data_IF_634107284034
#
_entry.id   IF_634107284034
#
_cell.length_a   1.000
_cell.length_b   1.000
_cell.length_c   1.000
_cell.angle_alpha   90.00
_cell.angle_beta   90.00
_cell.angle_gamma   90.00
#
_symmetry.space_group_name_H-M   'P 1'
#
loop_
_entity.id
_entity.type
_entity.pdbx_description
1 polymer ?
#
# COMPACT_ATOMS: atom_id res chain seq x y z
N UNK A 1 35.42 23.41 28.54
CA UNK A 1 34.26 22.90 29.26
C UNK A 1 33.72 22.18 28.18
N UNK A 2 33.95 22.41 27.27
CA UNK A 2 33.30 21.86 25.93
C UNK A 2 33.68 19.72 25.70
N UNK A 3 34.67 19.88 26.26
CA UNK A 3 35.26 18.55 26.11
C UNK A 3 34.65 17.64 26.86
N UNK A 4 34.24 18.22 28.31
CA UNK A 4 33.77 17.36 29.89
C UNK A 4 32.28 17.35 29.77
N UNK A 5 31.44 18.69 28.84
CA UNK A 5 30.01 18.12 27.91
C UNK A 5 29.85 17.11 27.35
N UNK A 6 31.00 16.87 26.16
CA UNK A 6 30.72 15.72 25.47
C UNK A 6 31.72 14.42 25.46
N UNK A 7 31.83 14.01 27.13
CA UNK A 7 32.17 12.88 27.53
C UNK A 7 31.03 12.53 28.52
N UNK A 8 30.34 13.71 29.08
CA UNK A 8 29.15 13.00 29.56
C UNK A 8 27.96 13.15 29.05
N UNK A 9 27.98 13.44 27.68
CA UNK A 9 27.07 13.19 26.44
C UNK A 9 26.97 11.65 26.21
N UNK A 10 28.44 11.22 25.44
CA UNK A 10 28.42 9.79 25.14
C UNK A 10 28.48 9.29 25.74
N UNK A 11 29.00 9.33 27.43
CA UNK A 11 28.87 7.98 28.31
C UNK A 11 27.36 7.64 28.49
N UNK A 12 26.42 9.04 28.55
CA UNK A 12 24.92 8.88 28.53
C UNK A 12 24.20 7.67 27.40
N UNK A 13 25.02 8.20 26.18
CA UNK A 13 24.57 7.73 25.05
C UNK A 13 24.74 6.21 25.08
N UNK A 14 26.14 5.85 25.99
CA UNK A 14 26.89 4.34 25.57
C UNK A 14 25.90 4.12 26.97
N UNK A 15 25.76 4.36 28.14
CA UNK A 15 24.27 3.68 29.11
C UNK A 15 23.27 3.28 28.37
N UNK A 16 22.32 4.35 28.25
CA UNK A 16 21.72 4.04 27.54
C UNK A 16 21.18 3.29 26.18
N UNK A 17 22.27 3.33 25.59
CA UNK A 17 22.19 2.21 23.93
C UNK A 17 22.44 0.85 24.96
N UNK A 18 23.53 0.44 25.71
CA UNK A 18 23.06 -0.94 26.46
C UNK A 18 22.34 -1.37 27.56
N UNK A 19 21.80 -0.27 27.91
CA UNK A 19 20.95 -0.74 29.14
C UNK A 19 19.28 -0.78 28.65
N UNK A 20 18.80 -0.02 27.84
CA UNK A 20 17.47 -0.21 27.37
C UNK A 20 17.49 -0.63 25.89
N UNK A 21 18.04 0.14 24.56
CA UNK A 21 18.10 -0.63 22.98
C UNK A 21 18.83 -2.16 23.00
N UNK A 22 19.25 -2.45 23.60
CA UNK A 22 20.31 -3.59 23.83
C UNK A 22 19.45 -4.82 24.04
N UNK A 23 18.85 -4.59 25.26
CA UNK A 23 17.79 -5.77 25.52
C UNK A 23 16.13 -5.45 25.11
N UNK A 24 16.01 -4.07 24.26
CA UNK A 24 15.01 -4.14 23.68
C UNK A 24 15.16 -4.64 22.06
N UNK A 25 16.09 -4.49 21.86
CA UNK A 25 16.41 -5.36 20.61
C UNK A 25 16.32 -6.78 20.67
N UNK A 26 17.24 -7.18 21.68
CA UNK A 26 17.22 -8.58 21.77
C UNK A 26 15.85 -8.96 22.09
N UNK A 27 14.88 -8.40 22.70
CA UNK A 27 13.46 -8.83 23.07
C UNK A 27 12.59 -8.94 21.63
N UNK A 28 12.77 -8.01 21.00
CA UNK A 28 11.94 -7.90 19.69
C UNK A 28 12.76 -9.11 19.03
N UNK A 29 14.34 -9.26 18.53
CA UNK A 29 15.10 -10.51 17.98
C UNK A 29 14.21 -11.90 18.51
N UNK A 30 14.20 -12.20 19.76
CA UNK A 30 12.90 -13.41 20.52
C UNK A 30 11.75 -13.66 20.63
N UNK A 31 10.87 -12.50 20.49
CA UNK A 31 9.84 -12.73 20.62
C UNK A 31 8.78 -12.30 19.33
N UNK A 32 8.51 -13.01 18.73
CA UNK A 32 7.97 -13.21 17.51
C UNK A 32 6.70 -12.48 17.56
N UNK A 33 5.84 -12.44 18.60
CA UNK A 33 4.37 -11.51 19.20
C UNK A 33 5.00 -10.25 19.34
N UNK A 34 5.71 -9.79 20.04
CA UNK A 34 6.52 -8.31 19.98
C UNK A 34 6.57 -7.71 18.59
N UNK A 35 7.85 -8.25 17.76
CA UNK A 35 7.94 -8.12 16.55
C UNK A 35 6.21 -7.62 15.42
N UNK A 36 5.38 -8.63 16.12
CA UNK A 36 4.06 -8.41 14.95
C UNK A 36 3.11 -7.02 15.70
N UNK A 37 3.95 -6.59 16.86
CA UNK A 37 2.89 -5.35 17.56
C UNK A 37 3.94 -4.17 17.49
N UNK A 38 4.81 -4.17 17.92
CA UNK A 38 5.95 -3.29 17.72
C UNK A 38 6.33 -2.38 16.25
N UNK A 39 6.57 -3.68 14.92
CA UNK A 39 6.91 -3.15 14.19
C UNK A 39 6.08 -2.71 13.30
N UNK A 40 4.50 -2.62 13.68
CA UNK A 40 3.25 -2.40 12.60
C UNK A 40 3.15 -0.95 13.42
N UNK A 41 3.40 -0.70 14.77
CA UNK A 41 2.85 0.45 15.54
C UNK A 41 3.74 1.28 15.00
N UNK A 42 5.18 1.40 15.18
CA UNK A 42 6.39 1.76 14.55
C UNK A 42 6.81 2.54 13.19
N UNK A 43 6.06 1.44 12.17
CA UNK A 43 5.86 1.51 10.65
C UNK A 43 4.83 2.63 10.57
N UNK A 44 3.83 2.73 11.03
CA UNK A 44 2.81 3.26 10.74
C UNK A 44 2.51 4.55 11.67
N UNK A 45 2.94 5.00 12.73
CA UNK A 45 3.27 5.80 13.57
C UNK A 45 4.02 6.83 13.45
N UNK A 46 5.31 5.98 12.92
CA UNK A 46 6.85 7.18 12.59
C UNK A 46 7.17 6.99 11.37
N UNK A 47 6.97 6.04 10.65
CA UNK A 47 7.72 5.63 9.00
C UNK A 47 6.67 6.20 7.84
N UNK A 48 5.43 5.70 8.11
CA UNK A 48 4.39 5.93 6.91
C UNK A 48 3.94 6.92 6.97
N UNK A 49 3.74 8.11 8.16
CA UNK A 49 3.10 9.25 7.78
C UNK A 49 4.29 9.95 6.93
N UNK A 50 5.73 10.30 7.14
CA UNK A 50 6.31 10.98 6.47
C UNK A 50 6.81 10.31 4.77
N UNK A 51 6.93 8.87 4.82
CA UNK A 51 6.82 8.41 3.64
C UNK A 51 5.94 8.42 2.63
N UNK A 52 4.27 8.52 3.57
CA UNK A 52 3.19 8.98 2.65
C UNK A 52 3.13 10.66 2.01
N UNK A 53 3.99 11.58 2.87
CA UNK A 53 4.01 12.63 2.41
C UNK A 53 4.94 12.78 1.00
N UNK A 54 6.02 12.39 1.31
CA UNK A 54 7.27 11.66 0.40
C UNK A 54 6.37 11.88 -0.87
N UNK A 55 6.08 10.80 -0.67
CA UNK A 55 5.56 9.71 -2.11
C UNK A 55 4.15 10.41 -2.79
N UNK A 56 3.69 11.29 -2.19
CA UNK A 56 2.25 11.45 -2.37
C UNK A 56 2.47 12.63 -4.08
N UNK A 57 3.74 13.20 -4.08
CA UNK A 57 4.06 13.61 -5.43
C UNK A 57 3.86 12.15 -6.89
N UNK A 58 5.11 11.35 -6.29
CA UNK A 58 4.64 10.24 -6.89
C UNK A 58 3.73 9.35 -7.84
N UNK A 59 2.80 9.48 -6.48
CA UNK A 59 1.26 8.71 -6.10
C UNK A 59 0.42 9.70 -7.16
N UNK A 60 0.61 11.10 -7.13
CA UNK A 60 -0.45 12.01 -8.24
C UNK A 60 0.46 11.85 -9.81
N UNK A 61 1.11 11.96 -9.97
CA UNK A 61 2.04 11.98 -11.12
C UNK A 61 1.03 10.44 -11.87
N UNK A 62 1.25 9.39 -11.41
CA UNK A 62 0.94 7.84 -11.62
C UNK A 62 -0.16 8.04 -11.74
N UNK A 63 -1.60 8.63 -10.83
CA UNK A 63 -3.24 8.21 -10.80
C UNK A 63 -2.85 10.01 -12.17
N UNK A 64 -2.25 10.65 -12.38
CA UNK A 64 -2.69 11.64 -13.77
C UNK A 64 -2.45 10.79 -15.14
N UNK A 65 -0.78 9.84 -14.92
CA UNK A 65 -0.53 8.74 -15.99
C UNK A 65 -1.93 7.90 -16.59
N UNK A 66 -2.61 7.69 -15.28
CA UNK A 66 -3.28 6.88 -15.28
C UNK A 66 -4.74 7.22 -16.04
N UNK A 67 -5.14 8.23 -15.37
CA UNK A 67 -6.23 9.68 -15.79
C UNK A 67 -6.19 9.82 -17.89
N UNK A 68 -5.07 10.19 -18.12
CA UNK A 68 -5.16 10.55 -19.62
C UNK A 68 -4.81 9.07 -20.24
N UNK A 69 -4.36 7.62 -19.71
CA UNK A 69 -4.76 6.83 -20.70
C UNK A 69 -5.91 6.23 -20.30
N UNK A 70 -7.27 6.21 -19.51
CA UNK A 70 -8.32 5.67 -19.62
C UNK A 70 -8.63 7.14 -20.56
N UNK A 71 -8.54 8.41 -20.53
CA UNK A 71 -9.28 9.73 -21.18
C UNK A 71 -8.92 9.21 -23.04
N UNK A 72 -7.71 8.75 -23.28
CA UNK A 72 -7.51 7.97 -24.69
C UNK A 72 -8.89 6.83 -25.12
N UNK A 73 -9.45 6.23 -24.36
CA UNK A 73 -10.10 5.37 -24.27
C UNK A 73 -11.37 5.51 -24.43
N UNK A 74 -11.76 5.56 -25.81
CA UNK A 74 -13.51 5.44 -25.96
C UNK A 74 -13.84 4.96 -25.84
N UNK A 75 -14.39 4.81 -24.48
CA UNK A 75 -15.17 3.81 -23.18
C UNK A 75 -16.50 4.32 -23.01
N UNK A 76 -17.74 3.73 -23.36
CA UNK A 76 -18.89 4.43 -22.87
C UNK A 76 -19.06 3.63 -21.43
N UNK A 77 -19.40 4.84 -20.23
CA UNK A 77 -19.37 4.16 -18.94
C UNK A 77 -18.19 4.36 -18.18
N UNK A 78 -18.43 3.18 -17.10
CA UNK A 78 -17.29 3.34 -15.95
C UNK A 78 -16.42 2.89 -16.40
N UNK A 79 -14.91 2.72 -15.66
CA UNK A 79 -13.68 1.96 -16.24
C UNK A 79 -13.50 0.87 -14.52
N UNK A 80 -13.66 -0.27 -14.92
CA UNK A 80 -13.67 -0.86 -13.97
C UNK A 80 -11.99 -1.26 -13.13
N UNK A 81 -11.87 -1.15 -12.82
CA UNK A 81 -10.10 -0.76 -11.58
C UNK A 81 -10.42 -1.53 -10.71
N UNK A 82 -9.09 -2.79 -10.49
CA UNK A 82 -9.33 -3.85 -9.63
C UNK A 82 -7.75 -2.73 -8.59
N UNK A 83 -8.25 -2.68 -7.34
CA UNK A 83 -6.80 -2.25 -6.46
C UNK A 83 -6.55 -3.71 -5.76
N UNK A 84 -4.93 -3.73 -6.08
CA UNK A 84 -4.52 -4.95 -4.96
C UNK A 84 -3.89 -4.14 -3.66
N UNK A 85 -4.21 -4.39 -2.76
CA UNK A 85 -4.01 -3.58 -0.98
C UNK A 85 -4.78 -2.36 -0.83
N UNK A 86 -5.87 -2.56 -1.15
CA UNK A 86 -6.80 -1.13 -0.45
C UNK A 86 -6.10 -0.42 0.39
N UNK A 87 -5.68 -1.67 1.66
CA UNK A 87 -6.06 -1.38 3.11
C UNK A 87 -7.03 -0.28 3.51
N UNK A 88 -6.71 0.72 3.88
CA UNK A 88 -8.10 2.28 4.69
C UNK A 88 -8.44 3.00 3.12
N UNK A 89 -8.08 2.77 1.87
CA UNK A 89 -8.12 3.94 0.42
C UNK A 89 -7.30 4.55 0.60
N UNK A 90 -6.09 4.72 0.81
CA UNK A 90 -4.95 5.75 0.15
C UNK A 90 -4.80 6.31 -0.66
N UNK A 91 -5.49 5.63 -1.94
CA UNK A 91 -5.17 6.07 -3.46
C UNK A 91 -6.63 6.50 -3.57
N UNK A 92 -8.00 5.94 -2.81
CA UNK A 92 -9.42 6.88 -3.06
C UNK A 92 -9.19 8.57 -4.08
N UNK A 93 -8.38 9.55 -3.19
CA UNK A 93 -8.66 10.30 -3.59
C UNK A 93 -7.70 10.91 -5.09
N UNK A 94 -7.42 10.06 -5.83
CA UNK A 94 -6.47 10.07 -7.18
C UNK A 94 -7.22 9.35 -7.87
N UNK A 95 -8.24 8.55 -7.72
CA UNK A 95 -8.77 7.75 -8.95
C UNK A 95 -9.55 9.24 -9.43
N UNK A 96 -9.29 8.77 -11.13
CA UNK A 96 -10.44 9.88 -11.95
C UNK A 96 -12.06 9.61 -11.91
N UNK A 97 -12.51 10.54 -12.48
CA UNK A 97 -13.98 10.51 -12.16
C UNK A 97 -14.72 9.14 -12.93
N UNK A 98 -15.77 8.28 -13.19
CA UNK A 98 -16.27 6.90 -13.47
C UNK A 98 -15.22 5.89 -13.41
N UNK A 99 -14.70 5.87 -12.29
CA UNK A 99 -14.10 4.90 -11.79
C UNK A 99 -15.16 4.04 -10.71
N UNK A 100 -15.16 2.23 -11.13
CA UNK A 100 -16.00 1.41 -10.41
C UNK A 100 -14.64 0.46 -10.08
N UNK A 101 -14.61 0.28 -8.54
CA UNK A 101 -13.80 -0.03 -7.78
C UNK A 101 -13.93 -1.31 -7.16
N UNK A 102 -13.36 -2.32 -7.47
CA UNK A 102 -13.42 -3.62 -6.90
C UNK A 102 -11.69 -3.17 -5.93
N UNK A 103 -12.15 -3.74 -4.41
CA UNK A 103 -11.02 -4.13 -3.93
C UNK A 103 -10.72 -5.16 -3.07
N UNK A 104 -8.94 -6.02 -3.61
CA UNK A 104 -8.49 -6.76 -2.89
C UNK A 104 -7.93 -6.44 -2.24
N UNK A 105 -7.46 -7.12 -0.84
CA UNK A 105 -6.98 -7.47 0.48
C UNK A 105 -7.42 -8.62 1.49
N UNK A 106 -6.18 -8.76 2.04
CA UNK A 106 -6.70 -10.26 2.30
C UNK A 106 -6.57 -9.90 3.93
N UNK A 107 -6.43 -8.79 4.87
CA UNK A 107 -7.11 -8.65 5.59
C UNK A 107 -8.62 -7.83 5.94
N UNK A 108 -9.25 -8.07 7.14
CA UNK A 108 -10.80 -7.30 7.39
C UNK A 108 -10.67 -6.49 8.17
N UNK A 109 -8.76 -6.16 8.86
CA UNK A 109 -8.85 -4.65 9.64
C UNK A 109 -9.04 -3.38 9.16
N UNK A 110 -9.36 -2.94 7.81
CA UNK A 110 -9.35 -1.79 8.18
C UNK A 110 -11.04 -1.16 6.93
N UNK A 111 -11.63 -2.27 6.97
CA UNK A 111 -13.00 -2.35 6.22
C UNK A 111 -13.46 -1.40 6.87
N UNK A 112 -13.97 -0.66 7.70
CA UNK A 112 -14.94 0.13 8.33
C UNK A 112 -14.28 1.61 7.95
N UNK A 113 -12.74 1.64 8.11
CA UNK A 113 -11.89 2.98 7.54
C UNK A 113 -12.08 3.08 6.21
N UNK A 114 -11.86 2.03 5.42
CA UNK A 114 -12.45 2.34 4.05
C UNK A 114 -13.71 2.14 3.72
N UNK A 115 -14.50 1.99 4.40
CA UNK A 115 -16.10 2.29 4.15
C UNK A 115 -16.23 3.59 4.43
N UNK A 116 -15.48 4.31 5.70
CA UNK A 116 -15.55 5.75 5.77
C UNK A 116 -14.91 6.77 4.84
N UNK A 117 -13.87 6.17 4.55
CA UNK A 117 -13.26 7.35 3.27
C UNK A 117 -13.52 7.28 1.95
N UNK A 118 -14.41 6.24 1.26
CA UNK A 118 -15.09 5.93 0.24
C UNK A 118 -16.28 6.95 0.31
N UNK A 119 -16.75 7.25 1.44
CA UNK A 119 -18.01 7.72 1.73
C UNK A 119 -17.59 9.61 1.49
N UNK A 120 -16.58 9.96 1.57
CA UNK A 120 -15.61 10.72 1.16
C UNK A 120 -15.38 11.08 0.08
N UNK A 121 -15.50 10.26 -0.85
CA UNK A 121 -15.05 10.29 -2.29
C UNK A 121 -16.24 9.38 -2.84
N UNK A 122 -17.26 10.14 -3.62
CA UNK A 122 -18.46 9.79 -4.31
C UNK A 122 -18.31 10.19 -5.41
N UNK A 123 -17.37 10.11 -5.98
CA UNK A 123 -16.60 10.24 -7.54
C UNK A 123 -16.21 8.42 -7.93
N UNK A 124 -16.16 7.55 -6.85
CA UNK A 124 -15.86 6.80 -6.87
C UNK A 124 -17.58 5.58 -6.90
N UNK A 125 -17.50 4.75 -7.91
CA UNK A 125 -18.57 3.56 -7.48
C UNK A 125 -17.64 2.55 -6.97
N UNK A 126 -17.64 2.30 -5.63
CA UNK A 126 -17.19 1.20 -4.89
C UNK A 126 -18.11 -0.37 -5.25
N UNK A 127 -17.66 -1.37 -5.69
CA UNK A 127 -18.70 -2.78 -6.00
C UNK A 127 -18.32 -3.37 -5.02
N UNK A 128 -17.39 -3.92 -4.55
CA UNK A 128 -17.14 -4.98 -3.51
C UNK A 128 -15.31 -4.85 -3.02
N UNK A 129 -15.34 -5.29 -2.02
CA UNK A 129 -13.74 -6.15 -1.47
C UNK A 129 -13.86 -7.41 -1.69
N UNK A 130 -12.94 -7.84 -1.92
CA UNK A 130 -12.33 -9.03 -2.42
C UNK A 130 -11.36 -10.17 -1.37
N UNK A 131 -11.64 -11.02 -0.37
CA UNK A 131 -10.36 -10.96 0.59
C UNK A 131 -9.84 -12.42 0.16
N UNK A 132 -8.70 -12.21 -0.48
CA UNK A 132 -8.11 -12.58 -1.34
C UNK A 132 -6.38 -11.72 -1.32
N UNK A 133 -5.61 -13.00 -1.41
CA UNK A 133 -4.18 -12.79 -1.87
C UNK A 133 -4.08 -12.00 -3.40
N UNK A 134 -2.54 -11.01 -3.48
CA UNK A 134 -2.23 -10.90 -4.88
C UNK A 134 -1.88 -12.37 -5.70
N UNK A 135 -0.98 -13.19 -4.85
CA UNK A 135 -0.77 -14.13 -5.58
C UNK A 135 -2.07 -15.50 -6.13
N UNK A 136 -3.36 -15.27 -5.75
CA UNK A 136 -3.85 -15.60 -6.01
C UNK A 136 -5.94 -15.08 -5.68
N UNK A 137 -6.10 -14.20 -6.94
CA UNK A 137 -7.42 -13.32 -6.89
C UNK A 137 -8.58 -14.46 -6.89
N UNK A 138 -8.66 -15.21 -6.38
CA UNK A 138 -9.87 -15.81 -5.95
C UNK A 138 -10.93 -15.05 -5.84
N UNK A 139 -12.18 -14.84 -6.54
CA UNK A 139 -13.33 -13.71 -6.80
C UNK A 139 -13.36 -12.64 -7.11
N UNK A 140 -12.30 -12.80 -8.33
CA UNK A 140 -12.27 -11.79 -9.53
C UNK A 140 -12.30 -12.59 -10.82
N UNK A 141 -13.05 -12.65 -11.66
CA UNK A 141 -12.80 -13.09 -12.89
C UNK A 141 -12.51 -12.62 -13.98
N UNK A 142 -12.04 -13.82 -14.72
CA UNK A 142 -11.41 -13.70 -15.97
C UNK A 142 -11.58 -12.49 -17.21
N UNK A 143 -10.52 -11.49 -17.27
CA UNK A 143 -10.80 -10.59 -18.13
C UNK A 143 -11.88 -9.28 -17.77
N UNK A 144 -12.34 -9.31 -15.91
CA UNK A 144 -13.71 -8.78 -15.65
C UNK A 144 -13.19 -6.84 -16.15
N UNK A 145 -11.32 -7.09 -15.62
CA UNK A 145 -11.24 -5.53 -15.31
C UNK A 145 -10.03 -4.86 -16.63
N UNK A 146 -10.49 -3.48 -16.54
CA UNK A 146 -9.78 -2.10 -17.24
C UNK A 146 -8.44 -2.22 -16.90
N UNK A 147 -7.88 -1.99 -15.62
CA UNK A 147 -6.79 -1.71 -15.45
C UNK A 147 -6.72 -2.29 -13.86
N UNK A 148 -5.72 -2.58 -13.47
CA UNK A 148 -5.03 -3.15 -11.91
C UNK A 148 -4.05 -2.30 -11.34
N UNK A 149 -4.56 -1.65 -10.09
CA UNK A 149 -3.49 -0.88 -9.53
C UNK A 149 -3.05 -1.72 -8.57
N UNK A 150 -1.31 -1.11 -7.86
CA UNK A 150 -1.11 -1.80 -7.01
C UNK A 150 0.26 -0.55 -6.49
N UNK A 151 0.01 -0.49 -5.28
CA UNK A 151 0.79 0.56 -4.53
C UNK A 151 0.96 0.19 -3.37
N UNK A 152 2.67 -0.11 -2.91
CA UNK A 152 3.04 -0.72 -1.65
C UNK A 152 3.01 -2.05 -1.34
N UNK A 153 2.40 -3.13 -2.52
CA UNK A 153 1.93 -4.33 -2.13
C UNK A 153 3.05 -5.54 -2.45
N UNK A 154 3.62 -5.28 -3.76
CA UNK A 154 4.53 -6.10 -4.12
C UNK A 154 5.66 -6.21 -3.68
N UNK A 155 6.04 -5.35 -2.55
CA UNK A 155 7.28 -6.13 -1.84
C UNK A 155 7.09 -6.79 -0.10
N UNK A 156 5.63 -7.20 -0.41
CA UNK A 156 5.10 -7.87 0.85
C UNK A 156 4.82 -8.99 0.54
N UNK A 157 4.30 -9.05 -0.86
CA UNK A 157 4.02 -11.23 -1.49
C UNK A 157 5.47 -12.16 -1.57
N UNK A 158 4.56 -13.02 -1.56
CA UNK A 158 5.44 -14.41 -1.63
C UNK A 158 6.25 -14.18 -3.17
N UNK A 159 5.33 -14.15 -4.11
CA UNK A 159 6.10 -14.53 -5.31
C UNK A 159 5.24 -13.77 -6.08
N UNK A 160 6.09 -12.70 -6.99
CA UNK A 160 5.92 -10.98 -7.96
C UNK A 160 5.24 -11.75 -8.70
N UNK A 161 5.97 -12.88 -9.42
CA UNK A 161 5.38 -13.91 -10.83
C UNK A 161 3.84 -13.94 -10.81
N UNK A 162 3.56 -14.51 -9.86
CA UNK A 162 2.29 -15.26 -9.24
C UNK A 162 1.48 -13.97 -9.64
N UNK A 163 1.76 -13.23 -8.76
CA UNK A 163 0.91 -11.87 -8.96
C UNK A 163 0.74 -11.07 -10.54
N UNK A 164 2.27 -11.31 -10.76
CA UNK A 164 1.34 -10.72 -12.27
C UNK A 164 0.91 -11.44 -13.72
N UNK A 165 1.11 -13.10 -13.06
CA UNK A 165 -0.01 -13.78 -13.73
C UNK A 165 -1.65 -13.55 -13.50
N UNK A 166 -1.74 -13.28 -12.53
CA UNK A 166 -3.09 -13.03 -11.81
C UNK A 166 -3.87 -11.64 -12.59
N UNK A 167 -2.44 -10.57 -12.49
CA UNK A 167 -2.72 -9.29 -13.22
C UNK A 167 -3.54 -9.73 -14.57
N UNK A 168 -2.67 -10.35 -15.37
CA UNK A 168 -2.69 -11.04 -16.68
C UNK A 168 -4.16 -11.65 -17.24
N UNK A 169 -4.23 -12.26 -15.89
CA UNK A 169 -5.90 -13.54 -16.01
C UNK A 169 -7.19 -12.44 -15.92
N UNK A 170 -6.85 -11.27 -14.83
CA UNK A 170 -7.87 -10.47 -14.79
C UNK A 170 -8.20 -9.39 -15.55
N UNK A 171 -6.96 -8.72 -16.12
CA UNK A 171 -6.96 -7.60 -17.47
C UNK A 171 -7.76 -8.39 -18.53
N UNK A 172 -8.96 -7.53 -19.35
CA UNK A 172 -9.23 -7.36 -20.19
C UNK A 172 -8.12 -7.43 -21.80
N UNK A 173 -8.14 -8.26 -22.69
CA UNK A 173 -7.34 -8.34 -24.01
C UNK A 173 -6.86 -6.51 -24.66
N UNK A 174 -7.88 -5.88 -24.71
CA UNK A 174 -7.29 -4.82 -25.13
C UNK A 174 -7.21 -3.97 -24.01
N UNK A 175 -6.91 -4.46 -22.73
CA UNK A 175 -6.39 -3.51 -21.93
C UNK A 175 -5.23 -3.77 -21.13
N UNK A 176 -4.46 -2.92 -21.55
CA UNK A 176 -2.59 -3.55 -21.13
C UNK A 176 -2.37 -1.62 -20.59
N UNK A 177 -2.90 -1.67 -19.10
CA UNK A 177 -2.05 -0.63 -18.06
C UNK A 177 -2.55 -1.44 -16.71
N UNK A 178 -1.05 -1.60 -16.69
CA UNK A 178 -0.33 -1.95 -15.36
C UNK A 178 0.17 -0.75 -14.54
N UNK A 179 -0.22 -0.34 -13.49
CA UNK A 179 0.41 1.12 -12.87
C UNK A 179 0.77 0.30 -11.75
N UNK A 180 2.54 0.50 -11.71
CA UNK A 180 2.99 -0.09 -10.31
C UNK A 180 3.74 0.98 -9.68
N UNK A 181 3.22 1.06 -8.12
CA UNK A 181 4.58 1.84 -7.36
C UNK A 181 5.23 1.15 -6.07
N UNK A 182 6.02 0.79 -6.86
CA UNK A 182 6.97 -0.54 -5.65
C UNK A 182 7.97 0.57 -5.60
N UNK A 183 8.19 1.19 -4.21
CA UNK A 183 9.55 1.76 -3.20
C UNK A 183 10.42 -0.16 -3.38
N UNK A 184 11.21 -0.23 -4.24
CA UNK A 184 12.14 -1.06 -3.87
C UNK A 184 12.69 -0.68 -2.76
N UNK A 185 12.85 -0.87 -1.51
CA UNK A 185 14.17 -0.65 -0.75
C UNK A 185 14.95 -1.51 -0.94
N UNK A 186 16.48 -1.96 -1.96
CA UNK A 186 17.45 -2.25 -1.69
C UNK A 186 18.06 -2.47 -0.38
#
# INVERSE_FOLDING_TARGET
>A
MEFFVYGIITVIWWLSSLTVLLPFVLLLSYSQSLKKIWFPFFFTFCIFPTLKRQLAPLRRCAFDLLQEHLGQRRKKGAHEILEIGIADGDNLPYYPNNSSLIALDPSEDFEELLKNNLKKHPQIMFKRKVTAMGENMVGVEDASVDVVVSTYVLCSVKDVRSVLKEVKRVLKPVSINFFELSIQFC
#
